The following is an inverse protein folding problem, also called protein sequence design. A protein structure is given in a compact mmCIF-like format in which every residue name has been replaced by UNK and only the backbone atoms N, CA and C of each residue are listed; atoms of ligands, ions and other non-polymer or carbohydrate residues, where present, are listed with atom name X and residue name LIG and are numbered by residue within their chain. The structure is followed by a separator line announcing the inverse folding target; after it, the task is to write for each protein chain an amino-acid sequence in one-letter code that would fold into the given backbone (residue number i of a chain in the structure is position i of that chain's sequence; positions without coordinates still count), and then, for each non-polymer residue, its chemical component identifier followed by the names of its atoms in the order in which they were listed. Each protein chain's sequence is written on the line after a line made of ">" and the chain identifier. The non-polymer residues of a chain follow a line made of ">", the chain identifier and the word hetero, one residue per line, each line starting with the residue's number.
data_IF_502177878545
#
_entry.id   IF_502177878545
#
_cell.length_a   1.000
_cell.length_b   1.000
_cell.length_c   1.000
_cell.angle_alpha   90.00
_cell.angle_beta   90.00
_cell.angle_gamma   90.00
#
_symmetry.space_group_name_H-M   'P 1'
#
loop_
_entity.id
_entity.type
_entity.pdbx_description
1 polymer ?
#
# COMPACT_ATOMS: atom_id res chain seq x y z
N UNK A 1 -2.64 7.07 -26.97
CA UNK A 1 -1.94 6.71 -25.73
C UNK A 1 -2.81 5.29 -24.69
N UNK A 2 -2.10 4.27 -25.02
CA UNK A 2 -3.35 3.10 -23.99
C UNK A 2 -1.98 4.00 -22.67
N UNK A 3 -3.05 4.15 -21.42
CA UNK A 3 -2.27 4.18 -19.97
C UNK A 3 -1.68 2.43 -19.57
N UNK A 4 -0.03 3.14 -19.29
CA UNK A 4 0.11 2.14 -18.78
C UNK A 4 -0.69 1.21 -17.65
N UNK A 5 -0.07 -0.02 -17.63
CA UNK A 5 -0.69 -1.05 -16.97
C UNK A 5 -0.27 -0.55 -15.37
N UNK A 6 -1.48 -0.72 -14.76
CA UNK A 6 -1.03 -0.04 -12.66
C UNK A 6 0.12 -1.20 -12.33
N UNK A 7 1.19 -0.86 -12.17
CA UNK A 7 2.33 -2.11 -11.40
C UNK A 7 1.74 -2.27 -10.44
N UNK A 8 1.79 -3.69 -9.96
CA UNK A 8 1.40 -4.37 -8.59
C UNK A 8 2.22 -3.82 -8.03
N UNK A 9 1.69 -3.63 -6.65
CA UNK A 9 2.18 -2.69 -5.73
C UNK A 9 3.40 -3.79 -4.90
N UNK A 10 4.70 -3.99 -4.51
CA UNK A 10 4.90 -4.71 -2.91
C UNK A 10 4.06 -4.53 -1.39
N UNK A 11 3.70 -5.07 -1.16
CA UNK A 11 3.41 -5.55 -0.04
C UNK A 11 3.65 -4.39 0.81
N UNK A 12 4.98 -3.87 1.21
CA UNK A 12 5.16 -2.76 1.92
C UNK A 12 4.42 -1.39 0.91
N UNK A 13 4.55 -1.57 -0.07
CA UNK A 13 3.62 -0.24 -0.94
C UNK A 13 2.96 -0.27 -0.92
N UNK A 14 1.82 -1.65 -0.67
CA UNK A 14 0.40 -1.44 -0.52
C UNK A 14 0.15 -1.00 1.15
N UNK A 15 1.12 -0.90 1.91
CA UNK A 15 0.84 -0.66 3.46
C UNK A 15 1.15 1.01 3.97
N UNK A 16 1.68 1.34 2.73
CA UNK A 16 1.91 2.77 2.47
C UNK A 16 0.63 3.67 2.27
N UNK A 17 0.33 3.09 1.10
CA UNK A 17 -0.85 3.95 1.17
C UNK A 17 -2.11 3.45 1.59
N UNK A 18 -2.25 2.22 2.54
CA UNK A 18 -3.26 1.85 3.23
C UNK A 18 -3.45 2.83 4.63
N UNK A 19 -1.71 3.04 5.09
CA UNK A 19 -1.73 4.51 5.56
C UNK A 19 -2.19 5.68 5.28
N UNK A 20 -2.10 6.18 4.22
CA UNK A 20 -1.82 7.76 3.90
C UNK A 20 -3.92 7.48 3.37
N UNK A 21 -4.76 6.38 3.13
CA UNK A 21 -5.97 6.19 3.30
C UNK A 21 -6.48 6.80 4.17
N UNK A 22 -6.01 6.26 5.32
CA UNK A 22 -6.73 6.60 6.88
C UNK A 22 -6.37 8.87 7.10
N UNK A 23 -5.49 8.74 6.89
CA UNK A 23 -5.06 10.34 7.24
C UNK A 23 -3.48 10.49 6.79
N UNK A 24 -3.44 12.02 6.65
CA UNK A 24 -2.25 12.37 6.04
C UNK A 24 -1.20 12.21 7.49
N UNK A 25 0.47 11.79 6.86
CA UNK A 25 1.33 10.95 8.18
C UNK A 25 2.16 11.80 7.61
N UNK A 26 2.86 11.93 8.42
CA UNK A 26 5.03 11.67 8.19
C UNK A 26 5.22 10.67 8.10
N UNK A 27 6.64 10.47 7.98
CA UNK A 27 7.33 8.92 7.42
C UNK A 27 7.54 8.39 8.73
N UNK A 28 7.22 8.76 9.70
CA UNK A 28 7.35 8.06 10.67
C UNK A 28 6.17 7.68 11.40
N UNK A 29 5.44 8.32 11.28
CA UNK A 29 4.04 8.09 11.60
C UNK A 29 3.37 6.47 10.51
N UNK A 30 3.86 6.73 9.10
CA UNK A 30 3.35 5.54 8.32
C UNK A 30 3.77 4.36 8.85
N UNK A 31 5.34 4.50 9.37
CA UNK A 31 6.03 3.30 9.85
C UNK A 31 5.27 2.90 11.30
N UNK A 32 5.18 3.75 11.59
CA UNK A 32 3.86 3.26 13.06
C UNK A 32 2.86 2.79 12.97
N UNK A 33 1.78 3.17 11.73
CA UNK A 33 1.10 2.44 11.40
C UNK A 33 1.15 0.96 11.61
N UNK A 34 1.93 0.94 10.24
CA UNK A 34 2.19 -0.22 9.45
C UNK A 34 2.40 -1.29 10.47
N UNK A 35 3.39 -0.93 11.68
CA UNK A 35 3.60 -1.79 12.99
C UNK A 35 2.70 -2.23 13.74
N UNK A 36 1.94 -1.19 14.00
CA UNK A 36 0.95 -1.61 14.89
C UNK A 36 -0.36 -2.15 13.38
N UNK A 37 -1.21 -1.73 12.79
CA UNK A 37 -1.90 -2.58 12.00
C UNK A 37 -1.40 -4.13 11.75
N UNK A 38 -0.59 -4.34 11.52
CA UNK A 38 0.24 -5.71 10.99
C UNK A 38 0.60 -6.64 12.13
N UNK A 39 0.58 -6.15 13.65
CA UNK A 39 1.10 -6.50 14.85
C UNK A 39 2.73 -7.01 14.55
N UNK A 40 3.05 -6.19 14.13
CA UNK A 40 4.73 -6.22 13.66
C UNK A 40 4.61 -7.60 12.82
N UNK A 41 4.20 -7.64 11.86
CA UNK A 41 4.25 -8.99 11.10
C UNK A 41 4.99 -7.86 10.04
N UNK A 42 4.85 -6.77 9.40
CA UNK A 42 5.09 -6.17 8.19
C UNK A 42 6.01 -5.21 9.41
N UNK A 43 7.05 -4.45 8.90
CA UNK A 43 8.22 -3.67 9.44
C UNK A 43 8.81 -2.79 8.10
N UNK A 44 8.80 -1.74 8.34
CA UNK A 44 9.04 -0.90 7.67
C UNK A 44 10.63 -0.06 7.63
N UNK A 45 11.69 -0.61 7.08
CA UNK A 45 12.88 0.84 8.11
C UNK A 45 13.02 2.14 7.21
N UNK A 46 13.52 2.94 7.36
CA UNK A 46 13.71 4.50 7.08
C UNK A 46 14.01 3.82 5.32
N UNK A 47 15.37 3.26 5.20
CA UNK A 47 15.64 3.74 3.90
C UNK A 47 14.35 3.38 2.62
N UNK A 48 13.55 1.80 3.21
CA UNK A 48 12.80 1.40 2.38
C UNK A 48 11.09 2.40 2.47
N UNK A 49 11.29 2.68 3.28
CA UNK A 49 9.92 3.75 3.64
C UNK A 49 10.24 4.68 2.70
N UNK A 50 11.77 5.79 2.42
CA UNK A 50 11.54 6.81 1.66
C UNK A 50 12.41 6.49 0.20
N UNK A 51 12.61 5.47 0.18
CA UNK A 51 12.53 4.77 -1.65
C UNK A 51 10.73 4.66 -2.11
N UNK A 52 10.00 4.42 -1.09
CA UNK A 52 8.37 3.98 -1.25
C UNK A 52 7.78 5.37 -1.72
N UNK A 53 8.43 6.38 -0.63
CA UNK A 53 7.86 7.63 -0.53
C UNK A 53 8.26 8.35 -1.94
N UNK A 54 9.72 8.60 -2.28
CA UNK A 54 10.18 9.06 -3.50
C UNK A 54 9.16 8.76 -4.75
N UNK A 55 9.18 6.89 -4.87
CA UNK A 55 8.52 6.80 -6.14
C UNK A 55 7.23 7.10 -6.26
N UNK A 56 6.17 7.21 -4.99
CA UNK A 56 5.17 7.67 -4.93
C UNK A 56 4.72 9.15 -5.05
N UNK A 57 5.57 9.98 -4.94
CA UNK A 57 5.42 11.38 -5.32
C UNK A 57 5.87 11.22 -6.92
N UNK A 58 7.01 10.25 -7.27
CA UNK A 58 7.01 10.53 -8.70
C UNK A 58 6.00 10.48 -9.37
N UNK A 59 5.37 9.30 -8.95
CA UNK A 59 3.85 8.76 -9.37
C UNK A 59 2.88 9.37 -9.43
N UNK A 60 2.98 10.29 -8.68
CA UNK A 60 1.58 11.35 -8.22
C UNK A 60 0.50 10.33 -7.36
N UNK A 61 1.00 9.81 -6.93
CA UNK A 61 0.08 8.74 -6.00
C UNK A 61 -0.21 9.52 -4.42
N UNK A 62 0.85 10.65 -4.13
CA UNK A 62 0.75 11.02 -3.00
C UNK A 62 1.56 12.33 -3.21
N UNK A 63 1.10 13.02 -2.60
CA UNK A 63 1.94 14.62 -2.09
C UNK A 63 2.40 15.31 -1.04
N UNK A 64 3.58 16.06 -1.39
CA UNK A 64 3.74 16.79 0.17
C UNK A 64 3.08 17.43 0.39
N UNK A 65 2.22 17.79 1.17
CA UNK A 65 1.34 18.29 1.91
C UNK A 65 2.19 19.73 3.17
N UNK A 66 2.96 19.43 4.05
CA UNK A 66 3.50 20.14 4.49
C UNK A 66 5.48 19.93 4.82
N UNK A 67 5.65 20.65 5.26
CA UNK A 67 7.54 20.36 5.90
C UNK A 67 7.32 21.47 6.53
N UNK A 68 7.85 21.23 7.95
CA UNK A 68 8.15 21.92 9.35
C UNK A 68 9.40 21.95 9.56
N UNK A 69 10.58 22.20 9.34
CA UNK A 69 11.49 21.78 10.00
C UNK A 69 12.10 20.64 8.96
N UNK A 70 12.42 19.31 9.59
CA UNK A 70 12.61 18.15 8.89
C UNK A 70 11.42 17.43 8.91
N UNK A 71 10.39 17.85 9.09
CA UNK A 71 9.44 16.64 9.39
C UNK A 71 8.47 16.99 7.72
N UNK A 72 8.13 16.21 7.02
CA UNK A 72 7.55 16.20 5.76
C UNK A 72 6.24 15.13 6.23
N UNK A 73 4.78 15.98 6.05
CA UNK A 73 3.59 15.12 5.95
C UNK A 73 2.98 14.90 4.13
N UNK A 74 2.34 13.73 4.09
CA UNK A 74 2.52 13.45 2.50
C UNK A 74 1.09 12.89 3.09
N UNK A 75 0.40 13.26 1.65
CA UNK A 75 -1.47 13.11 1.39
C UNK A 75 -1.67 11.80 0.37
N UNK A 76 -2.38 11.19 0.26
CA UNK A 76 -2.73 10.65 -0.61
C UNK A 76 -3.69 11.77 -1.82
N UNK A 77 -3.87 11.13 -3.17
CA UNK A 77 -3.76 11.90 -4.05
C UNK A 77 -5.28 10.97 -4.49
N UNK A 78 -6.19 11.55 -5.55
CA UNK A 78 -7.16 10.94 -6.07
C UNK A 78 -6.48 9.63 -6.97
N UNK A 79 -5.49 9.79 -7.63
CA UNK A 79 -4.60 8.48 -8.09
C UNK A 79 -4.06 7.53 -7.65
N UNK A 80 -3.77 7.81 -6.27
CA UNK A 80 -3.17 7.02 -5.77
C UNK A 80 -4.18 6.26 -4.81
N UNK A 81 -5.21 6.60 -4.68
CA UNK A 81 -6.67 6.25 -4.04
C UNK A 81 -6.95 5.13 -4.99
N UNK A 82 -6.87 5.65 -6.33
CA UNK A 82 -7.26 4.73 -7.14
C UNK A 82 -6.76 2.96 -7.44
N UNK A 83 -5.12 3.84 -7.57
CA UNK A 83 -4.52 2.60 -7.12
C UNK A 83 -4.37 1.64 -6.11
N UNK A 84 -5.02 2.16 -5.18
CA UNK A 84 -4.71 1.36 -3.64
C UNK A 84 -6.23 0.62 -4.01
N UNK A 85 -7.17 0.92 -4.53
CA UNK A 85 -8.66 0.76 -4.57
C UNK A 85 -8.36 -0.73 -5.61
N UNK A 86 -7.42 -0.86 -7.11
CA UNK A 86 -7.23 -1.62 -7.78
C UNK A 86 -6.38 -2.85 -7.37
N UNK A 87 -5.70 -2.38 -6.28
CA UNK A 87 -4.57 -3.26 -5.62
C UNK A 87 -5.54 -3.93 -4.55
N UNK A 88 -6.61 -3.82 -4.11
CA UNK A 88 -7.39 -4.06 -3.00
C UNK A 88 -7.94 -5.23 -4.22
N UNK A 89 -8.48 -4.77 -4.86
CA UNK A 89 -9.70 -5.66 -5.72
C UNK A 89 -8.86 -6.93 -6.45
N UNK A 90 -7.61 -6.30 -6.66
CA UNK A 90 -6.88 -7.66 -7.03
C UNK A 90 -6.08 -8.81 -6.31
N UNK A 91 -5.89 -8.22 -5.07
CA UNK A 91 -5.94 -9.23 -3.79
C UNK A 91 -6.81 -9.63 -3.40
N UNK A 92 -8.12 -9.55 -3.24
CA UNK A 92 -9.28 -9.76 -2.69
C UNK A 92 -9.70 -11.28 -3.79
N UNK A 93 -9.40 -10.59 -5.54
CA UNK A 93 -9.79 -11.67 -6.21
C UNK A 93 -8.49 -13.04 -6.01
N UNK A 94 -7.56 -12.73 -6.34
CA UNK A 94 -6.44 -13.89 -5.50
C UNK A 94 -6.67 -14.46 -4.46
N UNK A 95 -7.48 -13.97 -3.17
CA UNK A 95 -7.61 -14.99 -1.92
C UNK A 95 -8.95 -15.26 -2.33
N UNK A 96 -9.95 -15.33 -3.34
CA UNK A 96 -11.19 -15.81 -3.89
C UNK A 96 -10.74 -16.98 -4.29
N UNK A 97 -9.71 -16.78 -5.47
CA UNK A 97 -9.47 -17.75 -6.40
C UNK A 97 -8.84 -19.26 -5.49
N UNK A 98 -7.95 -18.47 -4.56
CA UNK A 98 -6.93 -19.79 -3.75
C UNK A 98 -8.44 -20.39 -2.66
N UNK A 99 -9.20 -19.64 -2.09
CA UNK A 99 -9.92 -20.22 -1.29
C UNK A 99 -10.95 -21.09 -2.05
N UNK A 100 -11.48 -21.22 -3.31
CA UNK A 100 -11.79 -22.05 -3.92
C UNK A 100 -11.51 -22.88 -4.15
N UNK A 101 -9.93 -23.15 -4.64
CA UNK A 101 -8.70 -24.34 -5.04
C UNK A 101 -9.08 -24.90 -3.54
N UNK A 102 -9.19 -24.38 -2.46
CA UNK A 102 -9.05 -25.59 -1.16
C UNK A 102 -9.92 -26.30 -1.04
N UNK A 103 -11.20 -25.22 -1.25
CA UNK A 103 -12.40 -25.97 -1.29
C UNK A 103 -12.99 -27.09 -2.29
N UNK A 104 -11.87 -27.01 -3.40
CA UNK A 104 -12.53 -28.03 -4.01
C UNK A 104 -11.28 -29.53 -3.88
N UNK A 105 -10.37 -28.97 -3.40
CA UNK A 105 -9.63 -29.93 -2.90
C UNK A 105 -9.64 -30.87 -1.93
N UNK A 106 -10.28 -30.02 -0.87
CA UNK A 106 -10.65 -30.70 0.29
C UNK A 106 -11.86 -31.87 -0.17
N UNK A 107 -12.74 -31.65 -0.71
CA UNK A 107 -14.09 -32.49 -1.38
C UNK A 107 -13.29 -33.38 -2.24
N UNK A 108 -12.28 -32.97 -3.06
CA UNK A 108 -11.64 -34.28 -3.95
C UNK A 108 -10.76 -35.15 -3.27
N UNK A 109 -10.40 -34.30 -2.54
CA UNK A 109 -8.89 -35.89 -0.81
C UNK A 109 -9.35 -35.82 -0.26
N UNK A 110 -10.64 -35.73 0.60
CA UNK A 110 -11.08 -35.75 1.71
C UNK A 110 -11.36 -37.79 1.63
#
# INVERSE_FOLDING_TARGET
>A
MPKKSMEILTESMFYVLMALMKETMCGMEIAGFIEKRTNGRVRIGPATLYTVLGKFLKEEYIRETEVEGRKRTYAITAKGIQAYREETQRLLCCLRDAEEEDRERSIVHE
#
